data_IF_590190398648
#
_entry.id   IF_590190398648
#
_cell.length_a   1.000
_cell.length_b   1.000
_cell.length_c   1.000
_cell.angle_alpha   90.00
_cell.angle_beta   90.00
_cell.angle_gamma   90.00
#
_symmetry.space_group_name_H-M   'P 1'
#
loop_
_entity.id
_entity.type
_entity.pdbx_description
1 polymer ?
#
# COMPACT_ATOMS: atom_id res chain seq x y z
N UNK A 1 -24.05 4.21 -7.67
CA UNK A 1 -23.09 4.20 -9.49
C UNK A 1 -21.55 4.53 -8.63
N UNK A 2 -20.68 3.74 -8.78
CA UNK A 2 -19.22 4.13 -8.02
C UNK A 2 -18.65 5.02 -9.45
N UNK A 3 -17.86 5.85 -8.55
CA UNK A 3 -17.60 7.25 -9.04
C UNK A 3 -16.00 6.74 -9.81
N UNK A 4 -16.14 7.06 -11.18
CA UNK A 4 -14.49 6.78 -11.75
C UNK A 4 -13.40 6.84 -11.06
N UNK A 5 -12.35 5.77 -11.14
CA UNK A 5 -11.09 6.00 -10.79
C UNK A 5 -10.27 6.81 -12.06
N UNK A 6 -9.56 8.05 -12.28
CA UNK A 6 -9.66 8.57 -13.32
C UNK A 6 -7.99 7.85 -13.16
N UNK A 7 -7.98 7.05 -13.99
CA UNK A 7 -6.83 6.66 -14.53
C UNK A 7 -6.65 8.31 -15.91
N UNK A 8 -5.25 8.98 -15.67
CA UNK A 8 -4.48 9.72 -16.01
C UNK A 8 -3.51 9.42 -17.31
N UNK A 9 -3.08 9.48 -18.43
CA UNK A 9 -2.85 9.16 -19.57
C UNK A 9 -1.35 8.90 -19.45
N UNK A 10 -0.54 7.83 -20.22
CA UNK A 10 0.57 7.82 -20.52
C UNK A 10 1.78 7.40 -19.86
N UNK A 11 2.54 6.33 -19.98
CA UNK A 11 3.80 5.78 -19.69
C UNK A 11 4.68 6.07 -18.36
N UNK A 12 4.46 7.55 -17.62
CA UNK A 12 4.98 7.95 -16.61
C UNK A 12 4.02 7.59 -15.48
N UNK A 13 2.45 7.24 -15.53
CA UNK A 13 1.88 7.02 -14.67
C UNK A 13 2.18 5.68 -14.35
N UNK A 14 2.02 4.84 -15.23
CA UNK A 14 2.71 3.33 -14.94
C UNK A 14 3.83 3.49 -14.26
N UNK A 15 5.24 4.23 -14.70
CA UNK A 15 6.29 4.23 -14.15
C UNK A 15 6.45 4.79 -12.39
N UNK A 16 5.50 5.46 -11.99
CA UNK A 16 5.06 6.45 -10.69
C UNK A 16 4.79 5.46 -10.24
N UNK A 17 3.58 4.77 -10.68
CA UNK A 17 2.64 3.63 -9.97
C UNK A 17 3.68 2.24 -9.53
N UNK A 18 4.63 1.63 -10.62
CA UNK A 18 5.73 1.08 -10.07
C UNK A 18 6.74 1.59 -8.99
N UNK A 19 7.43 2.47 -9.13
CA UNK A 19 8.08 3.35 -7.99
C UNK A 19 6.80 3.04 -6.98
N UNK A 20 5.83 3.57 -6.53
CA UNK A 20 4.95 3.22 -5.62
C UNK A 20 4.58 1.59 -5.00
N UNK A 21 4.67 0.97 -5.95
CA UNK A 21 4.57 -0.35 -5.79
C UNK A 21 5.68 -1.03 -4.90
N UNK A 22 6.62 -0.53 -5.78
CA UNK A 22 8.32 -1.09 -4.79
C UNK A 22 8.36 -0.48 -3.60
N UNK A 23 8.13 0.81 -3.41
CA UNK A 23 8.00 1.11 -2.08
C UNK A 23 7.10 0.92 -1.02
N UNK A 24 6.25 -0.03 -1.78
CA UNK A 24 5.06 -0.63 -0.51
C UNK A 24 6.34 -1.79 -0.27
N UNK A 25 6.53 -2.96 -1.20
CA UNK A 25 7.48 -4.11 -0.93
C UNK A 25 8.25 -3.54 -0.03
N UNK A 26 9.39 -2.48 0.00
CA UNK A 26 10.43 -2.06 0.67
C UNK A 26 9.49 -2.00 2.15
N UNK A 27 8.73 -1.33 2.03
CA UNK A 27 8.02 -0.78 3.37
C UNK A 27 7.46 -1.97 4.15
N UNK A 28 6.83 -3.20 4.11
CA UNK A 28 6.62 -4.51 4.31
C UNK A 28 7.98 -5.17 4.83
N UNK A 29 8.49 -5.17 3.76
CA UNK A 29 10.34 -5.85 4.37
C UNK A 29 11.03 -5.45 5.55
N UNK A 30 10.58 -4.08 5.67
CA UNK A 30 11.41 -3.42 6.65
C UNK A 30 10.62 -3.40 7.89
N UNK A 31 9.50 -3.46 7.88
CA UNK A 31 8.82 -3.89 9.29
C UNK A 31 8.13 -4.94 9.07
N UNK A 32 9.16 -6.34 8.99
CA UNK A 32 9.11 -7.77 8.86
C UNK A 32 8.12 -8.72 8.16
N UNK A 33 7.19 -8.05 7.44
CA UNK A 33 5.94 -8.68 7.27
C UNK A 33 6.30 -9.50 6.00
N UNK A 34 5.80 -10.42 5.74
CA UNK A 34 6.15 -11.24 4.42
C UNK A 34 4.93 -11.06 3.42
N UNK A 35 4.44 -9.56 3.40
CA UNK A 35 3.60 -9.31 2.17
C UNK A 35 4.26 -9.13 0.86
N UNK A 36 4.06 -9.21 0.28
CA UNK A 36 4.78 -8.90 -1.38
C UNK A 36 3.57 -8.91 -2.32
N UNK A 37 3.51 -7.35 -2.77
CA UNK A 37 2.49 -7.17 -3.75
C UNK A 37 3.01 -7.27 -5.38
N UNK A 38 2.79 -8.06 -5.99
CA UNK A 38 2.61 -8.18 -7.49
C UNK A 38 1.86 -7.15 -8.12
N UNK A 39 2.23 -6.95 -9.49
CA UNK A 39 1.30 -5.81 -10.26
C UNK A 39 -0.01 -5.90 -10.51
N UNK A 40 -0.16 -6.89 -10.74
CA UNK A 40 -1.87 -8.26 -10.61
C UNK A 40 -2.25 -7.60 -9.35
N UNK A 41 -2.12 -7.98 -8.58
CA UNK A 41 -2.45 -7.21 -6.50
C UNK A 41 -2.88 -5.91 -6.91
N UNK A 42 -1.72 -5.54 -6.87
CA UNK A 42 -1.34 -4.05 -6.78
C UNK A 42 -2.72 -3.38 -7.60
N UNK A 43 -3.04 -3.48 -9.18
CA UNK A 43 -3.89 -2.99 -10.34
C UNK A 43 -5.18 -3.28 -9.36
N UNK A 44 -5.62 -4.15 -8.86
CA UNK A 44 -6.64 -4.67 -7.90
C UNK A 44 -6.77 -3.71 -6.59
N UNK A 45 -5.84 -3.21 -6.24
CA UNK A 45 -5.80 -2.31 -4.76
C UNK A 45 -5.95 -1.10 -5.17
N UNK A 46 -5.31 -0.88 -6.58
CA UNK A 46 -5.56 0.67 -7.06
C UNK A 46 -6.91 1.19 -6.74
N UNK A 47 -8.26 0.34 -6.95
CA UNK A 47 -9.94 0.42 -6.48
C UNK A 47 -9.93 1.15 -5.65
N UNK A 48 -8.86 1.05 -4.28
CA UNK A 48 -9.07 1.47 -2.99
C UNK A 48 -8.36 2.89 -2.96
N UNK A 49 -8.80 4.17 -3.12
CA UNK A 49 -8.26 5.23 -2.85
C UNK A 49 -7.50 5.26 -1.38
N UNK A 50 -6.14 5.97 -1.74
CA UNK A 50 -5.77 6.42 -0.59
C UNK A 50 -4.49 4.97 0.05
N UNK A 51 -3.26 5.16 0.33
CA UNK A 51 -1.88 4.44 0.52
C UNK A 51 -2.48 3.62 1.85
N UNK A 52 -3.34 4.84 2.75
CA UNK A 52 -3.59 3.46 4.23
C UNK A 52 -4.64 2.94 3.90
N UNK A 53 -5.61 3.13 3.41
CA UNK A 53 -7.13 2.85 3.35
C UNK A 53 -6.48 1.45 2.27
N UNK A 54 -5.54 1.65 1.37
CA UNK A 54 -4.90 0.32 0.62
C UNK A 54 -4.22 -0.93 1.81
N UNK A 55 -3.34 -0.12 2.37
CA UNK A 55 -2.96 -1.60 3.42
C UNK A 55 -3.64 -2.12 4.28
N UNK A 56 -5.15 -0.98 4.67
CA UNK A 56 -5.91 -1.65 5.68
C UNK A 56 -6.80 -2.69 4.99
N UNK A 57 -7.31 -2.46 3.86
CA UNK A 57 -8.33 -3.08 2.68
C UNK A 57 -7.18 -4.24 2.57
N UNK A 58 -6.05 -4.49 2.21
CA UNK A 58 -5.63 -5.47 2.12
C UNK A 58 -5.23 -6.42 2.83
N UNK A 59 -5.15 -6.19 4.62
CA UNK A 59 -4.93 -6.56 5.65
C UNK A 59 -6.36 -7.45 6.00
N UNK A 60 -7.07 -6.87 5.59
CA UNK A 60 -8.73 -7.09 6.06
C UNK A 60 -9.14 -8.26 5.20
N UNK A 61 -8.26 -8.59 3.87
CA UNK A 61 -8.47 -9.50 3.02
C UNK A 61 -8.19 -11.28 3.61
N UNK A 62 -6.97 -10.97 4.04
CA UNK A 62 -6.43 -11.57 4.75
C UNK A 62 -6.60 -12.49 6.51
N UNK A 63 -7.41 -11.76 6.37
CA UNK A 63 -8.76 -11.99 7.72
C UNK A 63 -9.25 -10.97 8.22
N UNK A 64 -10.04 -11.45 9.68
CA UNK A 64 -9.79 -10.15 10.54
C UNK A 64 -8.94 -9.35 11.35
N UNK A 65 -8.89 -8.40 10.85
CA UNK A 65 -7.93 -7.24 11.74
C UNK A 65 -8.04 -7.09 12.79
N UNK A 66 -6.94 -7.32 13.66
CA UNK A 66 -7.22 -7.57 15.26
C UNK A 66 -6.73 -5.95 15.35
N UNK A 67 -7.65 -5.48 17.17
CA UNK A 67 -7.55 -4.08 17.45
C UNK A 67 -5.90 -3.62 17.62
N UNK A 68 -5.18 -5.12 17.84
CA UNK A 68 -3.70 -5.00 18.38
C UNK A 68 -2.95 -5.56 18.06
N UNK A 69 -1.61 -5.08 17.31
CA UNK A 69 -0.25 -5.83 16.80
C UNK A 69 0.14 -5.64 17.68
N UNK A 70 1.33 -6.28 18.60
CA UNK A 70 2.13 -6.57 19.13
C UNK A 70 2.09 -5.23 20.09
N UNK A 71 0.66 -5.48 20.71
CA UNK A 71 0.41 -4.07 21.97
C UNK A 71 0.33 -3.05 21.16
N UNK A 72 0.33 -2.64 20.29
CA UNK A 72 0.07 -1.15 20.04
C UNK A 72 -1.74 -1.33 19.00
N UNK A 73 -2.08 -0.92 18.47
CA UNK A 73 -3.62 0.00 17.60
C UNK A 73 -3.44 -0.58 16.29
N UNK A 74 -3.82 -1.14 15.78
CA UNK A 74 -3.61 -1.80 14.47
C UNK A 74 -3.30 -0.39 12.86
N UNK A 75 -3.64 0.25 13.80
CA UNK A 75 -3.79 1.86 12.77
C UNK A 75 -2.31 2.12 12.85
N UNK A 76 -1.79 2.25 14.09
CA UNK A 76 -0.56 2.67 14.26
C UNK A 76 0.47 1.94 13.06
N UNK A 77 -0.03 0.86 12.89
CA UNK A 77 1.30 -0.19 12.09
C UNK A 77 0.64 0.33 10.65
N UNK A 78 -0.63 0.34 10.57
CA UNK A 78 -0.67 1.18 8.90
C UNK A 78 0.34 2.30 8.65
N UNK A 79 -0.55 3.13 9.64
CA UNK A 79 0.90 5.05 9.68
C UNK A 79 1.98 4.51 9.55
N UNK A 80 2.56 3.68 10.32
CA UNK A 80 4.02 3.20 10.34
C UNK A 80 4.35 2.77 8.84
N UNK A 81 3.75 2.03 8.52
CA UNK A 81 4.25 1.22 7.27
C UNK A 81 3.67 2.47 5.73
N UNK A 82 2.85 3.09 5.93
CA UNK A 82 2.24 4.38 5.30
C UNK A 82 3.96 5.41 5.29
N UNK A 83 4.16 5.21 6.55
CA UNK A 83 5.64 6.65 6.49
C UNK A 83 6.61 5.99 5.86
N UNK A 84 6.98 5.08 5.70
CA UNK A 84 8.02 4.05 5.59
C UNK A 84 7.99 3.80 4.03
N UNK A 85 7.04 3.88 3.87
CA UNK A 85 6.67 4.01 1.89
C UNK A 85 6.79 4.95 1.19
N UNK A 86 6.10 5.99 1.91
CA UNK A 86 6.58 7.51 1.26
C UNK A 86 7.94 7.61 1.28
N UNK A 87 8.73 7.63 2.31
CA UNK A 87 10.42 7.86 2.81
C UNK A 87 11.04 6.81 1.53
N UNK A 88 10.45 6.12 1.22
CA UNK A 88 10.93 4.89 0.34
C UNK A 88 10.87 5.27 -1.10
N UNK A 89 9.73 5.68 -1.05
CA UNK A 89 9.32 6.67 -2.45
C UNK A 89 10.43 7.67 -2.64
N UNK A 90 10.02 8.75 -1.99
CA UNK A 90 10.70 9.93 -1.91
C UNK A 90 12.72 9.61 -2.28
N UNK A 91 12.76 8.21 -1.73
CA UNK A 91 14.85 8.04 -2.26
C UNK A 91 14.28 7.41 -3.48
N UNK A 92 13.79 6.93 -4.13
CA UNK A 92 13.63 6.48 -5.61
C UNK A 92 13.23 7.45 -6.90
N UNK A 93 12.44 8.72 -6.68
CA UNK A 93 12.48 9.63 -7.42
C UNK A 93 13.15 10.77 -7.18
#
# INVERSE_FOLDING_TARGET
MLQALLFDVDGTLADTEMAHLAAFNQAFAQVGLDWHWDVALYTRLLEVSGGKERIAAYWSQRGPMPETVEGRPVQDHIARIHQLKTAAYEQAV
#
